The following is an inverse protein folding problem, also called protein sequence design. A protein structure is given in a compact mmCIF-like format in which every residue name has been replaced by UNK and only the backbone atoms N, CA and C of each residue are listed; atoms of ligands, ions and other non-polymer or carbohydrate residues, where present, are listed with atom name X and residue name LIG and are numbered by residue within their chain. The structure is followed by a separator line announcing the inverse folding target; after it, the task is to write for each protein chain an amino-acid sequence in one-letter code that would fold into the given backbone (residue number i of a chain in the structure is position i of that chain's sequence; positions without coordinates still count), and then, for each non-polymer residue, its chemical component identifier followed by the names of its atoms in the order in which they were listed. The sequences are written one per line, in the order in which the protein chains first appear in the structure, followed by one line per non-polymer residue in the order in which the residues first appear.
data_IF_283578873130
#
_entry.id   IF_283578873130
#
_cell.length_a   1.000
_cell.length_b   1.000
_cell.length_c   1.000
_cell.angle_alpha   90.00
_cell.angle_beta   90.00
_cell.angle_gamma   90.00
#
_symmetry.space_group_name_H-M   'P 1'
#
loop_
_entity.id
_entity.type
_entity.pdbx_description
1 polymer ?
#
# COMPACT_ATOMS: atom_id res chain seq x y z
N UNK A 1 -11.28 -14.10 17.29
CA UNK A 1 -10.45 -14.27 17.47
C UNK A 1 -9.70 -15.80 17.05
N UNK A 2 -9.14 -15.97 16.38
CA UNK A 2 -8.83 -16.94 15.03
C UNK A 2 -7.66 -16.86 15.29
N UNK A 3 -7.08 -18.43 15.48
CA UNK A 3 -6.29 -18.39 16.00
C UNK A 3 -4.43 -18.67 14.74
N UNK A 4 -3.32 -17.99 15.17
CA UNK A 4 -2.60 -18.32 14.28
C UNK A 4 -2.24 -19.51 13.96
N UNK A 5 -2.19 -20.37 13.40
CA UNK A 5 -1.87 -21.87 13.04
C UNK A 5 -0.45 -22.10 11.70
N UNK A 6 0.02 -20.54 11.54
CA UNK A 6 0.79 -20.39 10.27
C UNK A 6 2.15 -19.87 10.88
N UNK A 7 2.39 -20.49 11.72
CA UNK A 7 4.03 -20.06 12.50
C UNK A 7 4.97 -21.78 12.48
N UNK A 8 4.18 -22.79 12.38
CA UNK A 8 5.26 -23.50 12.46
C UNK A 8 6.04 -24.82 11.88
N UNK A 9 5.53 -24.54 10.35
CA UNK A 9 6.01 -24.97 9.47
C UNK A 9 7.77 -25.19 8.70
N UNK A 10 7.61 -23.82 8.99
CA UNK A 10 9.03 -23.02 8.81
C UNK A 10 10.48 -23.47 9.76
N UNK A 11 9.90 -23.02 10.83
CA UNK A 11 11.00 -23.19 11.53
C UNK A 11 11.01 -25.16 12.48
N UNK A 12 9.84 -26.08 12.09
CA UNK A 12 10.20 -27.08 12.40
C UNK A 12 11.21 -28.04 11.19
N UNK A 13 10.86 -26.99 9.92
CA UNK A 13 12.01 -27.56 8.84
C UNK A 13 13.48 -27.51 9.10
N UNK A 14 13.64 -26.25 9.57
CA UNK A 14 15.45 -25.64 9.84
C UNK A 14 15.66 -26.28 11.29
N UNK A 15 15.18 -26.76 12.21
CA UNK A 15 14.97 -27.99 13.83
C UNK A 15 15.68 -28.85 12.62
N UNK A 16 14.51 -29.99 12.00
CA UNK A 16 14.58 -30.63 11.14
C UNK A 16 15.99 -31.11 10.88
N UNK A 17 16.54 -30.37 9.69
CA UNK A 17 18.01 -30.14 9.09
C UNK A 17 18.99 -29.92 10.26
N UNK A 18 18.79 -28.91 11.07
CA UNK A 18 20.08 -29.08 12.02
C UNK A 18 20.12 -30.29 12.75
N UNK A 19 18.96 -31.01 12.77
CA UNK A 19 18.91 -32.56 13.63
C UNK A 19 20.05 -33.22 12.72
N UNK A 20 19.38 -32.86 11.82
CA UNK A 20 20.41 -33.56 9.91
C UNK A 20 21.77 -33.21 10.25
N UNK A 21 22.03 -32.63 10.30
CA UNK A 21 23.46 -31.74 10.00
C UNK A 21 24.05 -32.44 10.94
N UNK A 22 23.71 -32.32 12.58
CA UNK A 22 24.21 -32.86 14.01
C UNK A 22 24.56 -34.05 13.80
N UNK A 23 23.67 -34.92 12.96
CA UNK A 23 23.17 -36.48 12.81
C UNK A 23 24.79 -36.74 11.79
N UNK A 24 25.19 -36.38 10.77
CA UNK A 24 25.77 -36.45 9.72
C UNK A 24 27.68 -36.03 10.61
N UNK A 25 27.81 -35.05 11.34
CA UNK A 25 28.61 -34.55 11.97
C UNK A 25 29.22 -36.04 13.07
N UNK A 26 27.75 -36.30 13.93
CA UNK A 26 28.44 -37.56 14.81
C UNK A 26 29.06 -38.53 14.33
N UNK A 27 28.00 -39.16 13.05
CA UNK A 27 28.39 -40.50 12.32
C UNK A 27 29.22 -40.49 11.41
N UNK A 28 29.80 -39.13 10.79
CA UNK A 28 30.85 -38.91 10.26
C UNK A 28 32.03 -39.24 11.14
N UNK A 29 32.05 -38.59 12.37
CA UNK A 29 33.02 -38.66 12.93
C UNK A 29 33.32 -39.78 13.76
N UNK A 30 32.49 -40.56 14.09
CA UNK A 30 32.61 -41.78 14.51
C UNK A 30 33.03 -43.10 13.75
N UNK A 31 32.51 -42.64 12.15
CA UNK A 31 32.89 -43.32 11.19
C UNK A 31 34.36 -43.33 11.36
N UNK A 32 34.89 -42.11 11.12
CA UNK A 32 36.48 -42.12 11.08
C UNK A 32 37.42 -42.20 11.95
N UNK A 33 36.86 -42.55 13.36
CA UNK A 33 37.37 -42.91 14.22
C UNK A 33 37.43 -44.90 14.14
N UNK A 34 36.08 -44.81 13.98
CA UNK A 34 36.14 -46.03 13.93
C UNK A 34 37.41 -47.39 12.50
N UNK A 35 37.53 -46.14 11.12
CA UNK A 35 38.12 -46.43 10.33
C UNK A 35 39.93 -46.14 10.54
N UNK A 36 39.93 -45.03 11.30
CA UNK A 36 41.36 -45.13 11.34
C UNK A 36 41.52 -45.22 13.25
N UNK A 37 41.60 -45.86 14.14
CA UNK A 37 41.81 -45.67 15.53
C UNK A 37 42.96 -44.48 15.75
N UNK A 38 44.06 -43.93 14.93
CA UNK A 38 44.83 -43.89 15.55
C UNK A 38 44.73 -42.07 14.86
N UNK A 39 43.56 -41.42 14.75
CA UNK A 39 43.31 -40.44 13.88
C UNK A 39 42.38 -39.40 15.43
N UNK A 40 43.13 -38.57 15.63
CA UNK A 40 42.69 -37.39 17.02
C UNK A 40 40.72 -37.15 16.48
N UNK A 41 40.26 -36.95 17.32
CA UNK A 41 38.83 -36.31 17.34
C UNK A 41 38.31 -35.16 16.77
N UNK A 42 39.49 -34.01 16.43
CA UNK A 42 39.21 -33.32 16.23
C UNK A 42 39.52 -33.14 14.49
N UNK A 43 40.69 -33.88 14.18
CA UNK A 43 41.07 -34.31 12.96
C UNK A 43 39.54 -35.36 11.72
N UNK A 44 38.94 -36.28 12.80
CA UNK A 44 38.05 -36.73 12.41
C UNK A 44 36.68 -35.89 12.40
N UNK A 45 36.47 -35.14 12.94
CA UNK A 45 35.51 -34.12 12.97
C UNK A 45 35.88 -33.01 11.82
N UNK A 46 36.92 -32.73 11.32
CA UNK A 46 37.21 -32.07 10.37
C UNK A 46 36.92 -32.94 9.06
N UNK A 47 37.79 -33.90 8.79
CA UNK A 47 37.22 -35.32 7.36
C UNK A 47 35.64 -35.43 7.67
N UNK A 48 34.76 -34.95 8.90
CA UNK A 48 33.30 -35.43 8.74
C UNK A 48 32.72 -33.90 8.06
N UNK A 49 33.29 -33.60 8.25
CA UNK A 49 32.80 -31.70 7.59
C UNK A 49 33.19 -31.41 6.40
N UNK A 50 34.49 -32.22 5.29
CA UNK A 50 34.52 -32.32 4.55
C UNK A 50 33.72 -33.09 3.56
N UNK A 51 32.65 -34.41 3.93
CA UNK A 51 31.88 -35.16 3.35
C UNK A 51 30.72 -34.23 2.88
N UNK A 52 30.64 -32.90 2.71
CA UNK A 52 29.24 -32.10 2.95
C UNK A 52 30.31 -31.70 0.90
N UNK A 53 31.60 -31.44 1.41
CA UNK A 53 32.06 -31.49 -0.16
C UNK A 53 32.40 -32.53 -1.13
N UNK A 54 32.03 -33.23 -1.04
CA UNK A 54 31.94 -34.85 -1.60
C UNK A 54 33.51 -35.31 -1.55
N UNK A 55 34.06 -35.03 -0.39
CA UNK A 55 35.24 -35.89 -0.71
C UNK A 55 35.68 -37.07 -0.17
N UNK A 56 35.94 -38.00 -1.22
CA UNK A 56 35.78 -39.44 -0.68
C UNK A 56 37.34 -40.01 -0.23
N UNK A 57 37.11 -41.07 0.76
CA UNK A 57 38.30 -41.98 1.06
C UNK A 57 38.43 -43.30 -0.18
N UNK A 58 39.43 -43.41 -0.62
CA UNK A 58 39.72 -44.66 -0.96
C UNK A 58 39.33 -46.16 -1.17
N UNK A 59 39.48 -45.99 0.48
CA UNK A 59 38.90 -47.03 1.07
C UNK A 59 38.30 -47.75 1.28
N UNK A 60 37.37 -49.28 1.36
CA UNK A 60 36.06 -49.80 1.50
C UNK A 60 35.73 -48.57 3.07
N UNK A 61 34.83 -47.80 3.23
CA UNK A 61 34.49 -47.06 4.50
C UNK A 61 33.56 -48.07 5.49
N UNK A 62 34.03 -47.76 7.29
CA UNK A 62 33.03 -48.59 7.65
C UNK A 62 31.39 -47.98 7.19
N UNK A 63 30.10 -48.71 8.08
CA UNK A 63 28.76 -48.95 7.50
C UNK A 63 28.26 -47.31 8.18
N UNK A 64 28.59 -46.74 9.20
CA UNK A 64 29.08 -45.56 9.84
C UNK A 64 28.75 -44.74 8.75
N UNK A 65 30.34 -44.50 8.46
CA UNK A 65 30.77 -43.06 7.39
C UNK A 65 29.74 -43.10 5.95
N UNK A 66 29.75 -44.76 5.47
CA UNK A 66 28.51 -44.69 4.62
C UNK A 66 27.55 -44.11 4.76
N UNK A 67 26.88 -44.24 6.19
CA UNK A 67 25.45 -43.58 6.28
C UNK A 67 25.62 -42.33 6.41
N UNK A 68 26.46 -41.44 7.29
CA UNK A 68 26.90 -40.36 7.01
C UNK A 68 26.88 -39.63 5.63
N UNK A 69 28.06 -40.38 5.27
CA UNK A 69 28.20 -39.78 3.58
C UNK A 69 26.82 -39.69 2.37
N UNK A 70 25.39 -40.48 2.39
CA UNK A 70 24.23 -40.44 1.76
C UNK A 70 23.28 -39.24 2.58
N UNK A 71 23.92 -39.24 4.00
CA UNK A 71 22.90 -37.91 4.82
C UNK A 71 23.16 -36.72 4.45
N UNK A 72 25.00 -36.42 4.58
CA UNK A 72 25.37 -35.53 3.73
C UNK A 72 25.10 -34.66 2.43
N UNK A 73 25.10 -36.24 1.54
CA UNK A 73 24.60 -35.36 -0.04
C UNK A 73 22.98 -35.29 0.11
N UNK A 74 22.44 -36.18 0.97
CA UNK A 74 20.55 -35.18 0.64
C UNK A 74 20.98 -33.86 1.86
N UNK A 75 21.49 -33.66 2.21
CA UNK A 75 21.68 -32.42 3.21
C UNK A 75 21.90 -31.45 2.26
N UNK A 76 23.32 -31.30 1.49
CA UNK A 76 23.65 -30.36 0.49
C UNK A 76 22.58 -30.54 -0.34
N UNK A 77 22.40 -31.13 -1.77
CA UNK A 77 20.96 -31.34 -2.58
C UNK A 77 20.03 -30.27 -1.85
N UNK A 78 19.44 -30.49 -0.72
CA UNK A 78 18.34 -30.31 -0.41
C UNK A 78 18.49 -28.61 -0.20
N UNK A 79 19.69 -28.50 0.38
CA UNK A 79 19.73 -26.78 0.52
C UNK A 79 19.52 -26.00 -0.86
N UNK A 80 20.79 -26.60 -2.18
CA UNK A 80 21.10 -26.18 -3.38
C UNK A 80 18.95 -26.29 -3.98
N UNK A 81 17.97 -27.44 -3.71
CA UNK A 81 16.85 -27.25 -4.21
C UNK A 81 16.32 -25.98 -3.20
N UNK A 82 16.52 -25.78 -2.37
CA UNK A 82 15.18 -24.70 -1.29
C UNK A 82 15.89 -23.95 -2.26
N UNK A 83 16.91 -23.22 -2.71
CA UNK A 83 17.66 -22.18 -3.08
C UNK A 83 17.03 -22.01 -4.53
N UNK A 84 17.13 -22.95 -5.34
CA UNK A 84 16.17 -22.83 -6.65
C UNK A 84 14.73 -22.81 -6.52
N UNK A 85 14.20 -23.48 -5.88
CA UNK A 85 12.85 -23.05 -5.68
C UNK A 85 12.46 -21.52 -5.01
N UNK A 86 13.25 -21.09 -4.10
CA UNK A 86 12.94 -19.56 -3.74
C UNK A 86 13.34 -18.87 -5.10
N UNK A 87 14.60 -19.42 -5.76
CA UNK A 87 14.44 -17.87 -7.37
C UNK A 87 13.58 -18.73 -8.27
N UNK A 88 12.99 -20.01 -8.54
CA UNK A 88 12.05 -20.22 -9.50
C UNK A 88 10.52 -19.68 -8.96
N UNK A 89 10.14 -19.61 -7.45
CA UNK A 89 9.11 -19.03 -7.02
C UNK A 89 8.75 -17.63 -7.34
N UNK A 90 9.80 -17.01 -7.16
CA UNK A 90 9.78 -15.23 -7.68
C UNK A 90 10.00 -15.48 -8.89
N UNK A 91 10.33 -16.01 -9.72
CA UNK A 91 10.37 -15.97 -11.47
C UNK A 91 9.26 -16.26 -12.04
N UNK A 92 8.39 -17.34 -10.78
CA UNK A 92 7.34 -17.89 -11.19
C UNK A 92 5.64 -16.71 -11.16
N UNK A 93 6.29 -16.38 -10.14
CA UNK A 93 5.42 -14.91 -9.78
C UNK A 93 5.04 -13.78 -11.13
N UNK A 94 6.46 -13.34 -11.22
CA UNK A 94 6.66 -12.90 -12.16
C UNK A 94 6.31 -12.98 -13.50
N UNK A 95 6.54 -14.16 -14.30
CA UNK A 95 5.90 -14.95 -15.31
C UNK A 95 4.26 -14.76 -15.26
N UNK A 96 3.49 -14.81 -13.89
CA UNK A 96 2.24 -15.05 -14.44
C UNK A 96 1.74 -13.78 -14.06
N UNK A 97 2.16 -12.75 -13.46
CA UNK A 97 2.26 -11.22 -13.68
C UNK A 97 2.20 -10.93 -14.79
N UNK A 98 2.86 -11.76 -15.97
CA UNK A 98 3.22 -10.85 -16.96
C UNK A 98 2.05 -11.48 -17.97
N UNK A 99 1.94 -12.40 -18.50
CA UNK A 99 0.56 -13.52 -18.73
C UNK A 99 -0.67 -13.23 -18.67
N UNK A 100 -1.07 -12.77 -17.03
CA UNK A 100 -1.58 -12.23 -17.09
C UNK A 100 -2.97 -11.11 -18.06
N UNK A 101 -3.92 -11.36 -18.21
CA UNK A 101 -4.31 -10.00 -19.30
C UNK A 101 -5.74 -9.56 -17.82
N UNK A 102 -5.71 -8.36 -18.46
CA UNK A 102 -7.39 -7.58 -17.93
C UNK A 102 -7.31 -8.28 -16.42
N UNK A 103 -5.91 -7.10 -15.55
CA UNK A 103 -5.82 -7.24 -14.48
C UNK A 103 -5.56 -6.12 -14.36
N UNK A 104 -5.33 -5.52 -12.65
CA UNK A 104 -5.29 -4.57 -12.00
C UNK A 104 -4.40 -4.01 -11.57
N UNK A 105 -3.54 -3.34 -11.93
CA UNK A 105 -2.23 -3.28 -10.84
C UNK A 105 -2.17 -2.12 -10.05
N UNK A 106 -1.76 -2.24 -8.92
CA UNK A 106 -1.95 -0.64 -7.55
C UNK A 106 -0.50 -0.82 -7.82
N UNK A 107 0.42 0.34 -8.18
CA UNK A 107 1.62 0.43 -7.85
C UNK A 107 2.24 1.70 -6.63
N UNK A 108 3.10 1.35 -5.96
CA UNK A 108 2.92 2.15 -4.72
C UNK A 108 3.44 1.68 -3.51
N UNK A 109 4.25 1.94 -2.44
CA UNK A 109 4.61 1.45 -1.17
C UNK A 109 3.62 1.92 0.10
N UNK A 110 3.39 1.03 1.29
CA UNK A 110 2.98 1.13 2.67
C UNK A 110 1.35 0.81 2.40
N UNK A 111 1.03 1.10 3.61
CA UNK A 111 -0.41 0.36 3.84
C UNK A 111 -1.68 1.01 2.81
N UNK A 112 -1.71 1.74 2.45
CA UNK A 112 -2.46 2.80 1.47
C UNK A 112 -2.30 1.84 0.31
N UNK A 113 -1.56 1.12 -0.28
CA UNK A 113 -1.74 0.50 -1.40
C UNK A 113 -1.80 -1.08 -1.39
N UNK A 114 -1.41 -1.40 -0.16
CA UNK A 114 -1.94 -2.66 0.52
C UNK A 114 -3.39 -2.65 0.68
N UNK A 115 -4.07 -1.45 1.38
CA UNK A 115 -5.83 -1.11 1.27
C UNK A 115 -6.22 -1.24 0.21
N UNK A 116 -6.08 -0.54 -0.41
CA UNK A 116 -6.33 -0.36 -2.08
C UNK A 116 -6.58 -1.94 -3.07
N UNK A 117 -5.50 -2.34 -2.77
CA UNK A 117 -5.34 -3.66 -3.72
C UNK A 117 -6.08 -4.89 -3.06
N UNK A 118 -6.52 -4.48 -1.53
CA UNK A 118 -6.91 -5.76 -1.10
C UNK A 118 -8.47 -5.39 -1.07
N UNK A 119 -9.11 -4.38 -1.29
CA UNK A 119 -10.35 -3.82 -1.49
C UNK A 119 -11.02 -4.52 -2.13
N UNK A 120 -12.30 -5.24 -1.32
CA UNK A 120 -13.50 -6.11 -1.84
C UNK A 120 -14.08 -6.34 -3.11
N UNK A 121 -13.82 -4.90 -3.57
CA UNK A 121 -14.92 -3.93 -4.85
C UNK A 121 -14.10 -5.14 -5.94
N UNK A 122 -12.90 -5.23 -6.29
CA UNK A 122 -12.07 -5.91 -7.31
C UNK A 122 -12.30 -7.80 -7.09
N UNK A 123 -12.56 -7.82 -5.82
CA UNK A 123 -12.58 -9.45 -5.80
C UNK A 123 -13.86 -9.79 -6.25
N UNK A 124 -14.99 -8.53 -5.70
CA UNK A 124 -16.60 -9.20 -6.40
C UNK A 124 -16.64 -9.21 -7.47
N UNK A 125 -16.07 -8.22 -8.34
CA UNK A 125 -15.98 -8.50 -9.58
C UNK A 125 -15.14 -9.44 -10.35
N UNK A 126 -14.27 -10.22 -9.59
CA UNK A 126 -13.94 -11.05 -10.14
C UNK A 126 -12.19 -10.44 -10.76
N UNK A 127 -11.92 -9.33 -10.66
CA UNK A 127 -10.56 -8.66 -11.16
C UNK A 127 -9.34 -9.52 -10.41
N UNK A 128 -8.53 -9.71 -11.18
CA UNK A 128 -7.23 -9.82 -10.27
C UNK A 128 -6.27 -8.68 -10.46
N UNK A 129 -5.57 -8.77 -8.81
CA UNK A 129 -4.78 -7.56 -8.61
C UNK A 129 -3.45 -7.96 -8.54
N UNK A 130 -2.55 -6.82 -9.01
CA UNK A 130 -0.95 -7.25 -8.95
C UNK A 130 -0.47 -6.49 -8.16
N UNK A 131 0.20 -5.98 -7.06
CA UNK A 131 1.11 -4.91 -6.38
C UNK A 131 2.21 -4.81 -7.09
N UNK A 132 2.49 -3.57 -7.02
CA UNK A 132 4.47 -3.31 -7.19
C UNK A 132 4.12 -2.50 -6.29
N UNK A 133 5.22 -2.77 -5.62
CA UNK A 133 6.26 -1.84 -4.19
C UNK A 133 6.59 -2.41 -2.61
N UNK A 134 7.10 -1.74 -2.76
CA UNK A 134 7.51 -2.43 -1.15
C UNK A 134 6.65 -2.16 -0.02
N UNK A 135 5.69 -3.31 0.27
CA UNK A 135 5.38 -3.55 1.75
C UNK A 135 5.49 -4.70 2.57
N UNK A 136 5.07 -3.72 4.24
CA UNK A 136 5.81 -4.64 5.20
C UNK A 136 4.89 -6.22 5.14
N UNK A 137 5.49 -6.80 5.28
CA UNK A 137 5.34 -8.87 5.40
C UNK A 137 4.06 -8.91 6.03
N UNK A 138 3.37 -7.88 7.27
CA UNK A 138 1.77 -8.45 7.21
C UNK A 138 1.49 -8.28 6.07
N UNK A 139 1.39 -7.02 5.24
CA UNK A 139 0.73 -6.85 4.71
C UNK A 139 0.37 -7.89 3.24
N UNK A 140 1.81 -7.98 3.09
CA UNK A 140 1.97 -8.56 2.40
C UNK A 140 1.73 -10.31 2.22
N UNK A 141 1.48 -10.78 3.73
CA UNK A 141 0.80 -12.17 3.85
C UNK A 141 -1.06 -12.15 3.77
N UNK A 142 -1.04 -10.29 4.25
CA UNK A 142 -2.68 -10.26 4.45
C UNK A 142 -3.03 -10.26 2.78
N UNK A 143 -2.20 -9.64 1.70
CA UNK A 143 -2.73 -9.86 0.23
C UNK A 143 -2.65 -11.04 -0.22
N UNK A 144 -1.81 -11.69 0.20
CA UNK A 144 -1.67 -13.58 -0.51
C UNK A 144 -2.58 -14.41 -0.04
N UNK A 145 -2.90 -13.68 1.42
CA UNK A 145 -4.64 -14.83 1.75
C UNK A 145 -5.79 -14.39 0.96
N UNK A 146 -5.57 -13.04 0.28
CA UNK A 146 -6.97 -12.56 -0.96
C UNK A 146 -7.05 -12.96 -2.26
N UNK A 147 -5.51 -14.05 -2.61
CA UNK A 147 -4.83 -13.91 -3.76
C UNK A 147 -4.01 -13.08 -4.68
N UNK A 148 -4.23 -11.61 -4.00
CA UNK A 148 -3.41 -10.47 -4.41
C UNK A 148 -2.10 -10.70 -4.91
N UNK A 149 -1.34 -10.51 -5.82
CA UNK A 149 0.07 -11.04 -6.34
C UNK A 149 1.16 -9.78 -5.98
N UNK A 150 1.74 -9.61 -5.00
CA UNK A 150 2.79 -9.03 -4.51
C UNK A 150 3.87 -9.17 -5.41
N UNK A 151 4.26 -7.81 -5.97
CA UNK A 151 5.74 -8.10 -6.62
C UNK A 151 6.90 -6.78 -6.32
N UNK A 152 8.00 -7.00 -5.87
CA UNK A 152 8.96 -5.98 -5.35
C UNK A 152 8.94 -5.17 -6.42
N UNK A 153 9.75 -3.59 -6.07
CA UNK A 153 9.76 -2.58 -7.19
C UNK A 153 10.84 -3.33 -8.27
N UNK A 154 10.07 -2.76 -9.79
CA UNK A 154 10.75 -4.15 -11.03
C UNK A 154 11.41 -2.59 -11.90
N UNK A 155 12.70 -3.47 -12.09
CA UNK A 155 13.07 -2.46 -12.97
C UNK A 155 11.89 -2.60 -14.35
N UNK A 156 12.23 -1.03 -15.44
CA UNK A 156 11.73 -0.97 -16.71
C UNK A 156 11.31 -2.25 -17.87
N UNK A 157 11.85 -2.89 -18.00
CA UNK A 157 11.98 -3.96 -18.81
C UNK A 157 11.34 -5.11 -18.20
N UNK A 158 10.61 -5.36 -16.89
CA UNK A 158 10.01 -5.96 -16.07
C UNK A 158 8.71 -5.31 -15.86
N UNK A 159 8.14 -4.04 -15.37
CA UNK A 159 7.35 -3.63 -15.13
C UNK A 159 6.19 -3.38 -16.66
N UNK A 160 7.01 -2.68 -17.82
CA UNK A 160 6.92 -2.98 -19.12
C UNK A 160 5.61 -4.58 -19.38
N UNK A 161 6.59 -5.54 -19.19
CA UNK A 161 5.48 -6.49 -19.43
C UNK A 161 4.54 -6.90 -18.35
N UNK A 162 4.52 -6.25 -17.22
CA UNK A 162 3.55 -6.43 -16.64
C UNK A 162 2.39 -5.27 -16.67
N UNK A 163 2.34 -4.54 -17.27
CA UNK A 163 1.15 -2.84 -17.79
C UNK A 163 0.99 -3.71 -19.12
N UNK A 164 1.50 -4.19 -19.45
CA UNK A 164 0.88 -4.45 -20.84
C UNK A 164 0.01 -5.49 -20.64
N UNK A 165 -0.41 -5.54 -19.78
CA UNK A 165 -1.46 -6.81 -19.80
C UNK A 165 -2.74 -6.36 -18.61
N UNK A 166 -2.49 -5.18 -18.28
CA UNK A 166 -2.99 -4.63 -17.24
C UNK A 166 -4.37 -3.82 -18.02
N UNK A 167 -5.55 -3.92 -17.33
CA UNK A 167 -6.49 -2.69 -17.68
C UNK A 167 -7.09 -1.70 -17.25
N UNK A 168 -6.53 -1.40 -16.04
CA UNK A 168 -6.33 -0.07 -14.75
C UNK A 168 -4.87 -0.21 -14.39
N UNK A 169 -3.98 1.01 -14.20
CA UNK A 169 -2.79 1.38 -13.13
C UNK A 169 -3.54 2.38 -11.69
N UNK A 170 -3.84 1.75 -10.53
CA UNK A 170 -3.42 3.01 -10.04
C UNK A 170 -2.79 3.42 -9.24
N UNK A 171 -1.81 4.28 -9.01
CA UNK A 171 -0.62 4.93 -8.71
C UNK A 171 -1.03 5.48 -7.27
N UNK A 172 -0.08 5.48 -6.07
CA UNK A 172 -0.85 5.83 -4.71
C UNK A 172 1.11 5.50 -4.25
N UNK A 173 1.86 7.22 -4.19
CA UNK A 173 3.02 7.19 -3.61
C UNK A 173 2.60 7.55 -2.24
N UNK A 174 3.74 7.59 -1.58
CA UNK A 174 3.55 8.38 -0.11
C UNK A 174 3.45 9.62 -0.13
N UNK A 175 3.67 10.35 -1.16
CA UNK A 175 3.46 11.70 -0.76
C UNK A 175 2.95 12.01 -2.80
N UNK A 176 2.62 13.24 -2.68
CA UNK A 176 2.36 14.21 -3.97
C UNK A 176 3.50 13.92 -5.06
N UNK A 177 5.02 14.14 -4.85
CA UNK A 177 5.67 14.30 -5.34
C UNK A 177 6.05 12.73 -6.05
N UNK A 178 6.07 11.77 -5.62
CA UNK A 178 6.11 10.35 -5.52
C UNK A 178 5.54 9.92 -6.18
N UNK A 179 4.31 10.54 -6.10
CA UNK A 179 2.95 9.84 -6.97
C UNK A 179 2.81 10.66 -8.70
N UNK A 180 3.57 11.87 -8.33
CA UNK A 180 3.67 12.54 -9.88
C UNK A 180 4.90 11.89 -10.54
N UNK A 181 6.11 11.19 -10.07
CA UNK A 181 7.45 10.55 -10.53
C UNK A 181 7.34 9.61 -10.74
N UNK A 182 6.05 8.51 -10.53
CA UNK A 182 5.31 7.10 -10.66
C UNK A 182 4.49 7.40 -11.90
N UNK A 183 4.02 8.21 -11.58
CA UNK A 183 2.74 8.36 -12.96
C UNK A 183 3.99 8.90 -14.03
N UNK A 184 5.19 9.62 -14.43
CA UNK A 184 5.80 9.89 -15.03
C UNK A 184 6.50 8.64 -16.14
N UNK A 185 7.12 7.65 -14.69
CA UNK A 185 7.63 7.00 -15.07
C UNK A 185 6.90 5.82 -15.62
N UNK A 186 5.86 5.64 -15.22
CA UNK A 186 4.26 4.24 -15.56
C UNK A 186 4.23 5.21 -17.48
N UNK A 187 3.65 6.61 -17.23
CA UNK A 187 2.87 6.57 -18.54
C UNK A 187 4.43 6.73 -19.91
N UNK A 188 5.93 6.80 -19.34
CA UNK A 188 6.98 6.32 -20.75
C UNK A 188 6.76 5.27 -20.84
N UNK A 189 6.65 4.35 -20.03
CA UNK A 189 6.78 2.60 -20.08
C UNK A 189 5.82 2.42 -20.62
N UNK A 190 4.37 2.29 -20.47
CA UNK A 190 3.14 1.84 -21.14
C UNK A 190 1.99 2.56 -21.46
N UNK A 191 2.19 2.79 -22.49
CA UNK A 191 1.19 4.37 -22.99
C UNK A 191 -0.60 3.45 -23.50
N UNK A 192 -0.78 2.53 -23.06
CA UNK A 192 -2.12 1.68 -22.89
C UNK A 192 -2.59 1.82 -21.68
N UNK A 193 -2.64 1.25 -20.80
CA UNK A 193 -3.60 1.22 -19.45
C UNK A 193 -3.99 2.88 -19.09
N UNK A 194 -5.02 2.37 -18.34
CA UNK A 194 -6.25 3.53 -17.95
C UNK A 194 -4.73 4.05 -16.88
N UNK A 195 -4.29 4.95 -16.63
CA UNK A 195 -3.47 5.02 -15.13
C UNK A 195 -4.76 6.19 -14.54
N UNK A 196 -4.97 5.70 -13.54
CA UNK A 196 -5.31 6.62 -12.25
C UNK A 196 -4.11 6.78 -11.02
N UNK A 197 -4.03 7.79 -10.99
CA UNK A 197 -2.82 8.69 -9.78
C UNK A 197 -4.02 9.13 -8.64
N UNK A 198 -3.40 8.74 -7.47
CA UNK A 198 -3.80 9.21 -6.30
C UNK A 198 -2.86 10.64 -5.74
N UNK A 199 -3.62 11.49 -5.65
CA UNK A 199 -3.05 12.64 -5.00
C UNK A 199 -3.90 13.17 -3.81
N UNK A 200 -2.97 13.75 -2.65
CA UNK A 200 -3.36 14.41 -1.55
C UNK A 200 -4.48 15.59 -1.78
N UNK A 201 -3.37 16.22 -2.37
CA UNK A 201 -3.22 17.84 -2.63
C UNK A 201 -4.21 18.15 -4.11
N UNK A 202 -5.81 18.62 -3.55
CA UNK A 202 -6.42 19.08 -4.62
C UNK A 202 -5.74 20.04 -5.51
N UNK A 203 -5.11 20.59 -5.33
CA UNK A 203 -4.23 21.85 -5.95
C UNK A 203 -3.44 20.85 -7.30
N UNK A 204 -2.31 20.40 -6.61
CA UNK A 204 -1.43 19.60 -7.41
C UNK A 204 -2.69 18.65 -8.50
N UNK A 205 -3.33 18.05 -8.15
CA UNK A 205 -3.92 17.32 -9.05
C UNK A 205 -4.60 18.00 -9.51
N UNK A 206 -5.40 19.01 -9.69
CA UNK A 206 -6.16 20.15 -10.44
C UNK A 206 -4.86 20.25 -11.47
N UNK A 207 -3.84 20.44 -11.33
CA UNK A 207 -2.41 21.23 -12.20
C UNK A 207 -1.83 19.98 -12.98
N UNK A 208 -2.38 19.10 -12.18
CA UNK A 208 -1.82 17.98 -12.86
C UNK A 208 -2.65 17.41 -14.13
N UNK A 209 -4.12 16.98 -13.64
CA UNK A 209 -5.20 17.39 -14.78
C UNK A 209 -5.17 18.34 -16.31
N UNK A 210 -4.68 19.40 -15.85
CA UNK A 210 -4.85 20.64 -16.97
C UNK A 210 -3.28 20.37 -17.61
N UNK A 211 -2.55 19.97 -17.14
CA UNK A 211 -1.56 20.20 -17.95
C UNK A 211 -0.89 18.67 -18.73
N UNK A 212 -1.37 17.41 -18.31
CA UNK A 212 -1.73 15.87 -18.58
C UNK A 212 -3.11 15.49 -18.83
N UNK A 213 -3.47 16.06 -20.11
CA UNK A 213 -4.99 15.65 -20.25
C UNK A 213 -5.52 13.85 -20.09
N UNK A 214 -4.50 13.73 -21.06
CA UNK A 214 -4.28 12.06 -21.85
C UNK A 214 -3.27 11.16 -21.01
N UNK A 215 -2.59 11.42 -20.18
CA UNK A 215 -1.46 10.44 -19.55
C UNK A 215 -2.12 9.79 -18.51
N UNK A 216 -3.05 10.56 -17.64
CA UNK A 216 -3.37 10.18 -16.27
C UNK A 216 -4.81 10.62 -15.90
N UNK A 217 -5.83 9.72 -15.55
CA UNK A 217 -6.97 10.39 -14.46
C UNK A 217 -6.29 10.70 -13.26
N UNK A 218 -6.71 11.84 -12.73
CA UNK A 218 -6.66 12.35 -11.41
C UNK A 218 -7.50 12.14 -10.66
N UNK A 219 -7.11 11.68 -8.83
CA UNK A 219 -8.26 11.69 -8.16
C UNK A 219 -7.42 12.08 -7.26
N UNK A 220 -8.18 12.85 -6.25
CA UNK A 220 -8.09 13.96 -5.11
C UNK A 220 -8.60 12.98 -3.79
N UNK A 221 -8.00 12.66 -3.00
CA UNK A 221 -8.48 11.59 -2.11
C UNK A 221 -9.19 12.69 -1.30
N UNK A 222 -8.47 13.58 -0.78
CA UNK A 222 -9.31 14.73 0.15
C UNK A 222 -10.31 15.15 -0.42
N UNK A 223 -10.60 15.40 -1.70
CA UNK A 223 -11.66 15.72 -2.38
C UNK A 223 -13.14 14.70 -2.58
N UNK A 224 -11.97 13.23 -2.60
CA UNK A 224 -13.25 11.88 -2.54
C UNK A 224 -14.21 12.44 -1.13
N UNK A 225 -12.92 12.18 -0.39
CA UNK A 225 -13.64 12.20 1.23
C UNK A 225 -14.31 13.33 1.99
N UNK A 226 -14.19 14.39 1.30
CA UNK A 226 -15.45 15.46 1.33
C UNK A 226 -16.12 15.66 0.31
N UNK A 227 -16.41 15.09 -1.05
CA UNK A 227 -17.79 14.51 -1.68
C UNK A 227 -18.44 14.01 -0.93
N UNK A 228 -17.58 12.63 -0.40
CA UNK A 228 -18.51 11.50 0.42
C UNK A 228 -19.01 12.08 1.59
N UNK A 229 -18.11 12.99 2.66
CA UNK A 229 -18.74 13.65 4.01
C UNK A 229 -20.20 14.27 3.56
N UNK A 230 -20.23 15.39 2.50
CA UNK A 230 -21.23 15.96 2.08
C UNK A 230 -22.34 14.95 1.53
N UNK A 231 -22.32 13.87 1.09
CA UNK A 231 -23.50 13.17 0.36
C UNK A 231 -24.16 12.27 1.70
N UNK A 232 -22.99 12.08 2.90
CA UNK A 232 -23.44 11.36 4.49
C UNK A 232 -24.20 12.26 5.21
N UNK A 233 -23.69 13.49 5.20
CA UNK A 233 -23.67 14.92 6.23
C UNK A 233 -24.44 15.82 5.07
N UNK A 234 -25.47 16.05 4.33
CA UNK A 234 -25.61 17.44 3.68
C UNK A 234 -25.64 18.45 4.34
N UNK A 235 -25.05 19.58 4.08
CA UNK A 235 -25.21 20.71 5.14
C UNK A 235 -26.37 21.54 5.24
N UNK A 236 -27.30 21.15 4.33
CA UNK A 236 -28.84 21.57 4.38
C UNK A 236 -29.49 20.61 3.73
N UNK A 237 -30.22 20.17 5.03
CA UNK A 237 -31.49 19.66 4.96
C UNK A 237 -32.82 20.51 4.09
N UNK A 238 -33.24 19.24 3.47
CA UNK A 238 -33.98 19.97 2.40
C UNK A 238 -35.35 20.59 3.26
N UNK A 239 -35.31 20.59 4.23
CA UNK A 239 -37.10 21.49 4.86
C UNK A 239 -36.40 22.32 5.60
N UNK A 240 -35.64 22.88 5.78
CA UNK A 240 -35.10 23.87 7.37
C UNK A 240 -35.05 25.56 6.13
N UNK A 241 -35.53 26.75 6.79
CA UNK A 241 -34.65 28.31 6.64
C UNK A 241 -33.37 27.37 6.88
N UNK A 242 -32.34 27.67 5.91
CA UNK A 242 -31.02 26.99 6.13
C UNK A 242 -30.01 27.99 7.03
N UNK A 243 -29.62 27.44 7.86
CA UNK A 243 -28.08 28.35 8.27
C UNK A 243 -27.50 27.81 7.73
N UNK A 244 -26.29 29.21 7.83
CA UNK A 244 -25.18 29.16 7.48
C UNK A 244 -24.13 27.86 7.94
N UNK A 245 -23.68 26.99 7.05
CA UNK A 245 -22.60 26.05 7.44
C UNK A 245 -21.45 26.55 8.54
N UNK A 246 -21.26 25.39 9.15
CA UNK A 246 -20.34 25.36 9.96
C UNK A 246 -18.85 24.12 9.54
N UNK A 247 -18.13 24.62 9.18
CA UNK A 247 -16.91 23.86 9.20
C UNK A 247 -16.08 23.75 10.35
N UNK A 248 -15.55 22.54 10.65
CA UNK A 248 -15.08 22.67 12.04
C UNK A 248 -13.60 21.55 12.06
N UNK A 249 -12.50 22.34 11.78
CA UNK A 249 -11.37 21.16 11.57
C UNK A 249 -9.90 22.17 10.79
N UNK A 250 -8.92 21.90 10.81
CA UNK A 250 -7.74 22.11 10.10
C UNK A 250 -7.59 21.41 8.57
N UNK A 251 -6.54 22.12 8.00
CA UNK A 251 -5.97 21.47 7.04
C UNK A 251 -6.74 21.60 5.71
N UNK A 252 -6.20 20.33 4.55
CA UNK A 252 -7.07 20.24 3.31
C UNK A 252 -8.52 19.85 3.41
N UNK A 253 -8.88 19.17 3.73
CA UNK A 253 -9.92 18.47 3.90
C UNK A 253 -10.74 19.96 4.23
N UNK A 254 -10.84 20.25 5.44
CA UNK A 254 -11.77 21.46 5.81
C UNK A 254 -11.76 22.30 5.06
N UNK A 255 -10.87 22.98 3.73
CA UNK A 255 -10.47 23.65 2.86
C UNK A 255 -11.11 23.62 1.63
N UNK A 256 -11.30 22.16 1.42
CA UNK A 256 -12.03 21.22 0.21
C UNK A 256 -13.56 21.20 0.64
N UNK A 257 -14.05 20.58 1.80
CA UNK A 257 -15.55 20.58 2.47
C UNK A 257 -15.88 22.28 1.73
N UNK A 258 -15.13 23.41 2.65
CA UNK A 258 -15.72 25.09 2.60
C UNK A 258 -15.67 25.22 0.79
N UNK A 259 -14.50 25.20 0.26
CA UNK A 259 -14.57 25.12 -1.42
C UNK A 259 -16.14 24.51 -1.59
N UNK A 260 -15.95 23.28 -1.48
CA UNK A 260 -17.63 22.40 -2.23
C UNK A 260 -18.69 23.03 -1.73
N UNK A 261 -18.74 23.15 -0.49
CA UNK A 261 -20.10 23.80 -0.67
C UNK A 261 -20.31 24.79 -1.01
N UNK A 262 -19.65 25.97 -0.75
CA UNK A 262 -19.78 27.33 -1.58
C UNK A 262 -20.34 26.90 -3.29
N UNK A 263 -19.32 25.92 -4.15
CA UNK A 263 -19.74 25.81 -5.07
C UNK A 263 -21.09 24.91 -5.38
N UNK A 264 -21.05 24.13 -4.59
CA UNK A 264 -22.24 23.23 -4.62
C UNK A 264 -23.57 24.09 -4.39
N UNK A 265 -23.77 24.52 -3.90
CA UNK A 265 -24.61 24.92 -3.04
C UNK A 265 -24.91 26.58 -3.77
N UNK A 266 -24.39 26.95 -4.88
CA UNK A 266 -24.50 28.52 -5.45
C UNK A 266 -26.39 27.91 -6.16
N UNK A 267 -27.54 28.98 -5.70
CA UNK A 267 -29.25 28.45 -6.31
C UNK A 267 -29.51 30.29 -6.49
N UNK A 268 -30.04 30.15 -7.18
CA UNK A 268 -30.48 31.49 -7.62
C UNK A 268 -30.14 32.55 -7.05
N UNK A 269 -28.70 33.35 -7.40
CA UNK A 269 -28.73 33.76 -6.60
C UNK A 269 -27.66 34.47 -5.21
N UNK A 270 -28.44 33.41 -4.63
CA UNK A 270 -27.51 32.96 -2.98
C UNK A 270 -26.00 32.53 -3.32
N UNK A 271 -25.43 33.22 -2.31
CA UNK A 271 -24.40 31.77 -1.75
C UNK A 271 -24.25 32.03 -0.54
N UNK A 272 -24.09 30.50 0.04
CA UNK A 272 -23.67 30.09 1.20
C UNK A 272 -22.74 31.34 1.86
N UNK A 273 -22.94 31.49 3.69
CA UNK A 273 -21.71 32.06 4.13
C UNK A 273 -21.14 30.63 5.09
N UNK A 274 -20.14 30.43 4.92
CA UNK A 274 -19.54 29.40 5.54
C UNK A 274 -18.70 29.67 7.20
N UNK A 275 -18.92 29.46 7.99
CA UNK A 275 -18.25 29.77 9.32
C UNK A 275 -17.18 28.83 9.37
N UNK A 276 -15.45 28.85 9.16
CA UNK A 276 -14.79 27.85 9.50
C UNK A 276 -13.82 28.08 10.94
N UNK A 277 -13.92 27.52 11.86
CA UNK A 277 -13.64 27.52 12.89
C UNK A 277 -12.50 26.43 13.05
N UNK A 278 -11.19 26.71 13.39
CA UNK A 278 -9.81 26.52 13.42
C UNK A 278 -8.57 26.28 13.80
N UNK A 279 -7.88 25.93 14.45
CA UNK A 279 -6.92 25.97 15.09
C UNK A 279 -5.53 27.19 14.58
N UNK A 280 -5.63 26.96 12.80
CA UNK A 280 -4.52 27.33 12.27
C UNK A 280 -5.56 27.69 10.89
N UNK A 281 -4.93 28.93 10.61
CA UNK A 281 -5.87 29.55 9.66
C UNK A 281 -5.01 30.11 8.00
N UNK A 282 -3.69 29.29 8.62
CA UNK A 282 -2.93 29.45 7.33
C UNK A 282 -3.46 28.63 5.94
N UNK A 283 -4.30 27.68 6.27
CA UNK A 283 -4.89 27.42 4.98
C UNK A 283 -6.02 27.77 4.63
N UNK A 284 -6.55 28.67 5.16
CA UNK A 284 -7.74 29.74 4.49
C UNK A 284 -7.09 30.56 3.78
N UNK A 285 -6.38 31.47 3.81
CA UNK A 285 -5.95 32.34 2.80
C UNK A 285 -6.62 32.16 1.57
N UNK A 286 -5.56 31.14 0.87
CA UNK A 286 -6.90 31.33 -0.66
C UNK A 286 -7.78 31.38 -0.96
N UNK A 287 -8.70 30.36 0.08
CA UNK A 287 -10.36 30.49 -0.05
C UNK A 287 -10.97 32.03 0.17
N UNK A 288 -9.96 32.59 1.31
CA UNK A 288 -10.82 34.30 1.77
C UNK A 288 -10.62 35.10 0.90
N UNK A 289 -9.14 34.82 0.12
CA UNK A 289 -9.11 35.48 -1.33
C UNK A 289 -10.10 35.45 -2.22
N UNK A 290 -10.38 34.12 -2.25
CA UNK A 290 -11.40 33.81 -3.82
C UNK A 290 -12.42 34.09 -3.53
N UNK A 291 -13.26 33.89 -2.17
CA UNK A 291 -14.56 33.77 -2.38
C UNK A 291 -15.37 35.01 -1.37
N UNK A 292 -14.07 35.47 -0.64
CA UNK A 292 -14.56 37.03 -0.07
C UNK A 292 -15.58 36.44 1.17
N UNK A 293 -16.09 37.24 1.29
CA UNK A 293 -17.32 37.45 2.08
C UNK A 293 -18.22 36.22 2.50
N UNK A 294 -17.92 35.46 1.44
CA UNK A 294 -18.78 34.33 1.84
C UNK A 294 -17.86 33.09 2.85
N UNK A 295 -16.81 33.26 3.07
CA UNK A 295 -15.80 32.68 3.88
C UNK A 295 -15.43 33.40 5.46
N UNK A 296 -16.07 32.80 6.19
CA UNK A 296 -15.83 34.10 7.80
C UNK A 296 -15.05 32.46 8.15
N UNK A 297 -13.41 33.19 8.66
CA UNK A 297 -12.40 32.03 9.46
C UNK A 297 -11.82 32.93 10.97
N UNK A 298 -12.37 31.82 11.62
CA UNK A 298 -12.08 32.25 12.87
C UNK A 298 -11.03 30.83 13.58
N UNK A 299 -10.26 32.28 14.25
CA UNK A 299 -9.30 31.03 14.58
C UNK A 299 -9.27 30.72 16.42
N UNK A 300 -9.56 29.63 16.35
CA UNK A 300 -9.71 29.25 17.78
C UNK A 300 -9.54 27.59 18.77
N UNK A 301 -9.44 27.46 19.67
CA UNK A 301 -9.13 26.17 20.18
C UNK A 301 -10.33 25.47 20.20
N UNK A 302 -10.07 23.86 19.36
CA UNK A 302 -11.24 23.49 18.87
C UNK A 302 -11.79 22.25 20.35
N UNK A 303 -11.65 23.27 21.79
CA UNK A 303 -12.78 22.74 22.61
C UNK A 303 -14.23 22.44 22.27
N UNK A 304 -15.26 21.40 22.52
CA UNK A 304 -16.81 21.75 22.40
C UNK A 304 -17.47 22.70 22.81
N UNK A 305 -17.30 23.07 23.69
CA UNK A 305 -17.83 24.12 24.60
C UNK A 305 -17.31 25.10 23.92
N UNK A 306 -16.12 25.62 23.11
CA UNK A 306 -16.12 26.83 22.62
C UNK A 306 -16.63 26.78 21.37
N UNK A 307 -16.40 25.58 20.43
CA UNK A 307 -17.17 25.28 19.40
C UNK A 307 -19.06 26.37 19.32
N UNK A 308 -19.68 25.17 20.39
CA UNK A 308 -20.62 25.02 20.54
C UNK A 308 -21.47 26.83 20.98
N UNK A 309 -20.59 27.64 21.38
CA UNK A 309 -20.59 28.72 21.65
C UNK A 309 -20.90 29.75 20.66
N UNK A 310 -19.78 29.53 19.78
CA UNK A 310 -19.59 30.12 19.01
C UNK A 310 -20.05 30.37 16.90
N UNK A 311 -20.68 29.01 17.20
CA UNK A 311 -22.10 28.13 16.34
C UNK A 311 -22.63 28.81 16.83
N UNK A 312 -23.52 29.20 18.20
CA UNK A 312 -24.36 29.69 18.74
C UNK A 312 -24.84 31.21 18.52
N UNK A 313 -23.51 31.73 18.29
CA UNK A 313 -23.06 33.06 18.29
C UNK A 313 -23.30 33.57 16.51
N UNK A 314 -23.01 32.77 15.74
CA UNK A 314 -23.02 33.15 14.25
C UNK A 314 -24.74 32.34 13.83
N UNK A 315 -25.27 31.83 14.69
CA UNK A 315 -26.57 31.65 14.23
C UNK A 315 -27.21 32.91 14.66
N UNK A 316 -26.81 33.10 15.58
CA UNK A 316 -27.88 34.80 16.27
C UNK A 316 -27.47 35.45 14.97
N UNK A 317 -26.60 36.08 14.59
CA UNK A 317 -26.10 37.05 13.73
C UNK A 317 -26.62 36.75 12.51
N UNK A 318 -27.38 35.49 12.03
CA UNK A 318 -27.91 34.94 11.21
C UNK A 318 -29.52 35.70 10.60
N UNK A 319 -29.16 36.59 9.27
CA UNK A 319 -30.54 37.19 8.65
C UNK A 319 -30.84 36.44 7.48
N UNK A 320 -31.79 35.84 7.34
CA UNK A 320 -32.16 35.61 5.76
C UNK A 320 -32.45 35.98 5.09
N UNK A 321 -31.59 35.57 3.71
CA UNK A 321 -32.07 36.70 2.42
C UNK A 321 -33.07 36.89 2.26
N UNK A 322 -33.43 38.52 2.28
CA UNK A 322 -35.08 38.96 1.59
C UNK A 322 -35.17 38.32 0.57
N UNK A 323 -36.81 37.19 0.36
CA UNK A 323 -37.16 36.53 -0.70
C UNK A 323 -37.43 38.12 -1.71
N UNK A 324 -37.19 37.65 -2.47
CA UNK A 324 -37.44 38.54 -3.74
C UNK A 324 -36.96 40.11 -4.29
N UNK A 325 -35.71 40.39 -4.21
CA UNK A 325 -34.79 41.21 -4.76
C UNK A 325 -33.59 40.31 -5.68
N UNK A 326 -33.89 39.93 -6.65
CA UNK A 326 -33.58 39.34 -7.79
C UNK A 326 -32.81 40.56 -8.70
N UNK A 327 -31.38 40.20 -8.68
CA UNK A 327 -30.61 41.12 -9.33
C UNK A 327 -30.82 41.16 -10.41
N UNK A 328 -31.43 42.04 -11.30
CA UNK A 328 -31.34 42.10 -12.37
C UNK A 328 -30.13 43.16 -12.83
N UNK A 329 -29.16 42.47 -12.99
CA UNK A 329 -27.91 43.28 -13.60
C UNK A 329 -27.20 41.98 -14.10
#
# INVERSE_FOLDING_TARGET
MENHKGWDWGLGRWCLLGVVVVAVLLFGTCGWLEADPALQWYDALYRAIQLFVLDMPEQKPPLTLEVARWLALFVAFYAVAEVLLAVFTQQKRLLHARLRRNHIVVIGNGPEAASLAGNDTYHTAGKKVVVIGDLAPSDQAWLAGRGVSVLPDLSDPHLTGVLRGAEDVVIVGGDDNETANLVCRVASTAPKPQLLALFDSPTLARQWTRSSSDAARTVCRVTQLALETLRLCPPFPSDAAVPDPVVVGDGPLAAELTRRIILGWQHDGWRPRVLCLSERTSWAGDLVQKFGGAVQVEQMTLLPACVEAKVTEFRDTWVPPEKGKGAVG
#
